data_IF_728727721289
#
_entry.id   IF_728727721289
#
_cell.length_a   1.000
_cell.length_b   1.000
_cell.length_c   1.000
_cell.angle_alpha   90.00
_cell.angle_beta   90.00
_cell.angle_gamma   90.00
#
_symmetry.space_group_name_H-M   'P 1'
#
loop_
_entity.id
_entity.type
_entity.pdbx_description
1 polymer ?
#
# COMPACT_ATOMS: atom_id res chain seq x y z
N UNK A 1 21.58 -17.23 8.16
CA UNK A 1 20.66 -16.03 7.31
C UNK A 1 21.42 -14.98 8.10
N UNK A 2 22.24 -13.50 7.68
CA UNK A 2 22.66 -12.02 8.81
C UNK A 2 21.09 -11.80 9.48
N UNK A 3 20.98 -12.28 10.95
CA UNK A 3 19.98 -11.62 11.67
C UNK A 3 20.09 -10.12 10.93
N UNK A 4 19.37 -9.20 11.14
CA UNK A 4 19.47 -8.16 10.86
C UNK A 4 19.26 -6.85 11.96
N UNK A 5 18.95 -7.73 12.58
CA UNK A 5 17.85 -6.61 14.12
C UNK A 5 17.35 -5.54 13.97
N UNK A 6 16.48 -5.95 12.84
CA UNK A 6 15.50 -4.51 12.71
C UNK A 6 14.05 -5.19 12.55
N UNK A 7 13.14 -4.55 13.35
CA UNK A 7 11.71 -4.66 13.50
C UNK A 7 11.31 -3.63 12.79
N UNK A 8 10.03 -4.15 11.87
CA UNK A 8 9.09 -3.07 11.07
C UNK A 8 8.40 -2.70 11.78
N UNK A 9 7.79 -1.42 11.53
CA UNK A 9 5.98 -1.51 11.84
C UNK A 9 5.57 -0.85 11.08
N UNK A 10 4.23 -0.99 10.39
CA UNK A 10 3.82 -0.92 8.92
C UNK A 10 2.26 -0.14 9.65
N UNK A 11 2.21 1.57 8.99
CA UNK A 11 1.35 2.44 9.40
C UNK A 11 0.12 2.12 8.41
N UNK A 12 -1.19 1.73 9.13
CA UNK A 12 -2.30 0.65 8.40
C UNK A 12 -3.66 1.62 8.80
N UNK A 13 -3.19 2.41 9.82
CA UNK A 13 -4.29 3.72 10.62
C UNK A 13 -5.12 4.30 9.65
N UNK A 14 -5.07 4.71 8.30
CA UNK A 14 -5.32 5.80 8.04
C UNK A 14 -6.92 5.45 7.60
N UNK A 15 -7.42 6.72 7.22
CA UNK A 15 -8.98 6.37 6.80
C UNK A 15 -9.19 6.38 5.23
N UNK A 16 -8.25 6.42 4.41
CA UNK A 16 -8.64 6.26 3.25
C UNK A 16 -9.25 6.78 2.29
N UNK A 17 -9.90 7.97 2.57
CA UNK A 17 -11.27 8.64 2.30
C UNK A 17 -11.07 8.76 1.29
N UNK A 18 -10.10 9.48 0.05
CA UNK A 18 -9.96 9.61 -1.56
C UNK A 18 -10.21 8.14 -2.47
N UNK A 19 -10.48 7.13 -1.46
CA UNK A 19 -10.85 5.71 -1.91
C UNK A 19 -12.57 5.84 -1.93
N UNK A 20 -12.82 6.48 -1.52
CA UNK A 20 -14.25 7.28 -1.36
C UNK A 20 -15.36 5.65 -0.60
N UNK A 21 -15.87 5.21 -1.38
CA UNK A 21 -17.01 3.85 -1.21
C UNK A 21 -16.17 2.33 -1.03
N UNK A 22 -15.21 2.56 -1.50
CA UNK A 22 -14.28 1.40 -1.61
C UNK A 22 -13.34 1.13 -0.18
N UNK A 23 -13.46 2.11 0.68
CA UNK A 23 -13.10 2.24 2.45
C UNK A 23 -14.05 2.96 3.50
N UNK A 24 -15.64 2.49 2.72
CA UNK A 24 -16.40 2.95 3.56
C UNK A 24 -16.41 1.50 4.97
N UNK A 25 -16.22 0.57 4.15
CA UNK A 25 -16.02 -0.71 5.44
C UNK A 25 -15.11 -1.87 5.88
N UNK A 26 -14.05 -0.86 4.47
CA UNK A 26 -12.52 -1.56 4.60
C UNK A 26 -11.20 -0.75 4.67
N UNK A 27 -10.45 -1.27 5.66
CA UNK A 27 -9.03 -0.44 5.75
C UNK A 27 -8.32 -0.17 4.45
N UNK A 28 -8.23 0.87 3.86
CA UNK A 28 -6.92 1.30 2.93
C UNK A 28 -6.12 0.08 2.59
N UNK A 29 -5.27 -0.59 3.46
CA UNK A 29 -4.29 -1.74 3.03
C UNK A 29 -4.62 -3.08 2.98
N UNK A 30 -6.40 -2.80 3.20
CA UNK A 30 -6.77 -4.15 2.95
C UNK A 30 -7.76 -4.15 1.00
N UNK A 31 -8.02 -3.39 0.56
CA UNK A 31 -8.25 -2.73 -0.29
C UNK A 31 -7.61 -4.04 -1.70
N UNK A 32 -8.27 -4.40 -2.08
CA UNK A 32 -7.77 -5.48 -3.05
C UNK A 32 -7.29 -5.12 -4.45
N UNK A 33 -5.83 -5.61 -4.99
CA UNK A 33 -5.05 -5.14 -6.24
C UNK A 33 -4.83 -6.45 -6.98
N UNK A 34 -4.39 -6.32 -7.88
CA UNK A 34 -3.56 -6.80 -8.77
C UNK A 34 -4.10 -8.14 -9.33
N UNK A 35 -5.67 -8.34 -9.39
CA UNK A 35 -6.25 -9.59 -9.36
C UNK A 35 -6.70 -10.50 -8.25
N UNK A 36 -5.52 -10.77 -7.76
CA UNK A 36 -5.73 -11.56 -6.15
C UNK A 36 -5.27 -11.24 -5.01
N UNK A 37 -4.25 -9.73 -5.03
CA UNK A 37 -3.65 -8.95 -3.59
C UNK A 37 -4.64 -8.32 -3.32
N UNK A 38 -3.97 -7.90 -1.88
CA UNK A 38 -4.43 -6.62 -1.12
C UNK A 38 -2.94 -5.97 -1.19
N UNK A 39 -3.38 -4.65 -0.65
CA UNK A 39 -1.99 -3.27 -0.89
C UNK A 39 -1.24 -3.79 0.33
N UNK A 40 -1.14 -4.59 1.59
CA UNK A 40 -0.57 -4.79 2.59
C UNK A 40 -0.11 -6.16 2.26
N UNK A 41 -0.10 -6.73 1.30
CA UNK A 41 0.67 -7.85 0.80
C UNK A 41 2.11 -7.12 0.21
N UNK A 42 2.41 -6.58 -0.47
CA UNK A 42 3.25 -5.66 -0.67
C UNK A 42 4.33 -5.39 0.73
N UNK A 43 4.20 -4.45 1.17
CA UNK A 43 5.25 -4.13 2.41
C UNK A 43 5.43 -5.49 3.55
N UNK A 44 4.17 -7.05 3.80
CA UNK A 44 4.68 -7.43 4.21
C UNK A 44 5.61 -8.77 3.64
N UNK A 45 5.00 -8.68 2.97
CA UNK A 45 6.22 -9.95 1.48
C UNK A 45 7.53 -9.23 1.57
N UNK A 46 7.80 -7.41 1.36
CA UNK A 46 8.94 -7.35 1.32
C UNK A 46 10.19 -7.66 2.74
N UNK A 47 8.77 -7.31 3.75
CA UNK A 47 9.60 -7.46 4.85
C UNK A 47 9.88 -8.92 5.54
N UNK A 48 9.56 -9.91 4.73
CA UNK A 48 9.49 -11.81 4.64
C UNK A 48 10.85 -11.46 3.74
N UNK A 49 10.21 -11.17 2.56
CA UNK A 49 11.79 -11.13 1.78
C UNK A 49 12.82 -10.54 2.00
N UNK A 50 12.74 -9.48 3.16
CA UNK A 50 14.23 -8.89 3.12
C UNK A 50 14.60 -9.18 4.51
N UNK A 51 14.17 -10.87 5.18
CA UNK A 51 14.38 -11.37 6.32
C UNK A 51 13.84 -10.38 7.94
N UNK A 52 13.17 -9.69 7.64
CA UNK A 52 12.68 -9.48 8.77
C UNK A 52 11.30 -10.32 9.30
N UNK A 53 11.69 -10.87 10.59
CA UNK A 53 11.23 -11.48 11.41
C UNK A 53 9.68 -10.94 12.38
N UNK A 54 9.94 -10.10 12.87
CA UNK A 54 9.05 -9.50 13.78
C UNK A 54 8.40 -7.80 12.99
N UNK A 55 6.94 -8.04 12.76
CA UNK A 55 6.29 -6.99 11.87
C UNK A 55 4.81 -6.30 12.84
N UNK A 56 4.73 -4.99 13.25
CA UNK A 56 3.80 -4.42 14.16
C UNK A 56 3.27 -3.56 12.69
N UNK A 57 1.90 -4.20 12.78
CA UNK A 57 0.97 -3.42 11.75
C UNK A 57 -0.31 -2.58 13.06
N UNK A 58 0.44 -1.35 12.63
CA UNK A 58 -0.72 -0.40 13.09
C UNK A 58 -2.04 -0.33 12.73
N UNK A 59 -3.09 -0.48 12.99
CA UNK A 59 -4.31 -0.47 12.81
C UNK A 59 -5.68 0.43 13.64
N UNK A 60 -6.53 1.39 12.70
CA UNK A 60 -7.48 1.64 13.73
C UNK A 60 -8.83 2.08 12.89
N UNK A 61 -8.88 2.41 11.31
CA UNK A 61 -10.14 2.41 10.95
C UNK A 61 -10.24 1.39 10.24
N UNK A 62 -11.74 0.92 10.32
CA UNK A 62 -12.57 -0.20 9.73
C UNK A 62 -11.00 -1.56 9.29
N UNK A 63 -10.84 -1.75 10.80
CA UNK A 63 -9.64 -2.76 10.80
C UNK A 63 -9.79 -4.03 11.02
N UNK A 64 -11.49 -4.78 10.69
CA UNK A 64 -11.85 -5.27 11.48
C UNK A 64 -11.15 -6.65 10.29
N UNK A 65 -11.27 -6.16 9.12
CA UNK A 65 -10.65 -7.53 8.03
C UNK A 65 -9.54 -7.49 7.65
N UNK A 66 -8.97 -6.21 8.22
CA UNK A 66 -7.54 -5.82 8.15
C UNK A 66 -6.55 -6.82 9.20
N UNK A 67 -7.30 -6.69 10.19
CA UNK A 67 -6.82 -7.69 11.58
C UNK A 67 -6.71 -8.75 11.33
N UNK A 68 -8.08 -9.54 10.83
CA UNK A 68 -8.45 -10.90 10.15
C UNK A 68 -7.65 -11.44 9.70
N UNK A 69 -7.12 -10.48 7.94
CA UNK A 69 -6.24 -11.13 7.42
C UNK A 69 -4.69 -11.15 7.58
N UNK A 70 -3.96 -10.41 8.22
CA UNK A 70 -2.52 -9.90 8.73
C UNK A 70 -2.40 -10.84 9.93
N UNK A 71 -3.76 -11.05 10.58
CA UNK A 71 -3.10 -12.16 12.05
C UNK A 71 -2.55 -13.81 11.32
N UNK A 72 -1.41 -13.48 12.67
CA UNK A 72 -0.24 -14.68 13.01
C UNK A 72 0.33 -15.00 11.61
N UNK A 73 0.97 -13.46 10.44
CA UNK A 73 1.90 -13.66 9.55
C UNK A 73 1.93 -14.89 8.78
N UNK A 74 0.72 -15.82 8.60
CA UNK A 74 1.10 -17.19 8.23
C UNK A 74 1.54 -17.36 6.50
N UNK A 75 0.34 -15.92 5.86
CA UNK A 75 0.44 -15.97 4.63
C UNK A 75 2.06 -15.93 4.06
N UNK A 76 3.24 -14.70 5.00
CA UNK A 76 3.87 -14.29 4.24
C UNK A 76 5.05 -15.00 4.92
N UNK A 77 4.80 -16.24 5.75
CA UNK A 77 6.07 -16.93 6.42
C UNK A 77 6.47 -16.29 7.90
N UNK A 78 5.98 -15.39 8.39
CA UNK A 78 6.15 -14.76 9.61
C UNK A 78 5.60 -15.37 10.62
N UNK A 79 5.40 -17.07 11.09
CA UNK A 79 4.39 -17.44 11.96
C UNK A 79 5.21 -18.55 12.40
N UNK A 80 6.89 -18.58 12.56
CA UNK A 80 7.77 -19.49 13.12
C UNK A 80 7.99 -18.90 14.69
N UNK A 81 8.25 -19.41 15.22
CA UNK A 81 8.77 -19.33 16.86
C UNK A 81 9.64 -18.01 17.33
N UNK A 82 10.27 -17.46 16.32
CA UNK A 82 10.81 -16.49 16.75
C UNK A 82 10.39 -15.23 15.70
N UNK A 83 9.25 -15.35 15.19
CA UNK A 83 8.40 -14.61 14.02
C UNK A 83 7.30 -13.78 14.31
N UNK A 84 6.92 -12.85 14.06
CA UNK A 84 5.44 -12.67 13.65
C UNK A 84 4.94 -11.58 13.17
N UNK A 85 4.02 -11.44 12.81
CA UNK A 85 2.69 -10.20 12.53
C UNK A 85 1.56 -9.92 13.88
N UNK A 86 2.11 -8.58 14.25
CA UNK A 86 1.41 -7.97 15.31
C UNK A 86 0.77 -7.28 14.97
N UNK A 87 -0.86 -7.34 15.11
CA UNK A 87 -1.17 -6.38 14.67
C UNK A 87 -1.79 -5.45 15.96
N UNK A 88 -1.53 -4.35 15.93
CA UNK A 88 -1.67 -3.29 17.69
C UNK A 88 -2.76 -1.78 17.00
N UNK A 89 -3.67 -2.02 17.41
CA UNK A 89 -4.44 -0.96 17.46
C UNK A 89 -4.55 -0.10 18.99
N UNK A 90 -5.20 0.86 19.11
CA UNK A 90 -5.08 1.59 19.76
C UNK A 90 -5.40 1.02 20.88
N UNK A 91 -5.17 1.35 21.99
CA UNK A 91 -5.28 0.40 23.58
C UNK A 91 -5.60 1.61 24.55
N UNK A 92 -6.29 0.61 25.35
CA UNK A 92 -6.24 1.51 26.87
C UNK A 92 -4.93 0.77 27.57
N UNK A 93 -4.41 1.65 28.88
CA UNK A 93 -3.27 1.06 29.20
C UNK A 93 -3.42 1.36 30.89
N UNK A 94 -2.57 0.45 31.50
CA UNK A 94 -3.11 0.67 33.12
C UNK A 94 -2.76 2.38 33.68
N UNK A 95 -2.08 2.92 33.00
CA UNK A 95 -1.52 4.23 33.36
C UNK A 95 -1.93 5.48 32.56
N UNK A 96 -3.07 5.03 31.30
CA UNK A 96 -3.77 6.22 30.32
C UNK A 96 -4.53 5.64 29.79
N UNK A 97 -5.39 6.21 29.57
CA UNK A 97 -6.45 6.36 29.13
C UNK A 97 -6.91 5.70 27.44
N UNK A 98 -7.52 5.20 27.09
CA UNK A 98 -8.09 4.93 25.12
C UNK A 98 -7.60 6.16 24.30
N UNK A 99 -6.99 6.44 23.64
CA UNK A 99 -7.02 7.86 22.82
C UNK A 99 -6.43 6.73 21.50
N UNK A 100 -7.11 7.70 20.26
CA UNK A 100 -7.10 7.34 18.86
C UNK A 100 -5.33 7.64 18.96
N UNK A 101 -4.92 7.07 17.83
CA UNK A 101 -3.85 7.46 16.94
C UNK A 101 -3.96 8.77 16.08
N UNK A 102 -3.54 10.06 17.00
CA UNK A 102 -3.52 10.99 15.79
C UNK A 102 -2.82 11.47 15.19
N UNK A 103 -1.60 11.16 14.58
CA UNK A 103 -0.48 10.94 13.77
C UNK A 103 0.38 9.98 13.49
N UNK A 104 1.18 10.17 12.43
CA UNK A 104 2.20 8.59 12.20
C UNK A 104 3.28 8.65 13.23
N UNK A 105 3.62 9.40 14.04
CA UNK A 105 4.63 9.36 14.91
C UNK A 105 3.76 8.92 16.16
N UNK A 106 2.82 9.21 16.23
CA UNK A 106 2.03 8.79 17.74
C UNK A 106 1.45 7.49 17.63
N UNK A 107 1.37 7.09 16.45
CA UNK A 107 1.22 5.54 16.43
C UNK A 107 2.36 5.03 16.76
N UNK A 108 3.25 5.35 16.43
CA UNK A 108 4.66 4.17 16.80
C UNK A 108 4.78 4.99 18.77
N UNK A 109 4.59 5.98 19.02
CA UNK A 109 5.03 6.45 20.37
C UNK A 109 3.94 5.68 21.37
N UNK A 110 2.48 5.21 20.93
CA UNK A 110 1.90 4.59 21.55
C UNK A 110 1.98 3.33 21.80
N UNK A 111 3.10 2.44 20.85
CA UNK A 111 3.80 1.39 20.72
C UNK A 111 5.00 1.28 21.26
N UNK A 112 6.08 2.02 21.68
CA UNK A 112 7.00 2.50 22.04
C UNK A 112 7.42 0.60 22.76
N UNK A 113 6.40 0.44 24.05
CA UNK A 113 6.53 -0.76 24.95
C UNK A 113 6.92 -2.03 24.03
N UNK A 114 5.71 -1.88 23.03
CA UNK A 114 5.99 -3.24 22.27
C UNK A 114 6.93 -3.36 21.25
N UNK A 115 7.51 -1.95 20.60
CA UNK A 115 9.20 -1.94 19.94
C UNK A 115 10.06 -2.90 21.19
N UNK A 116 10.14 -1.66 22.09
CA UNK A 116 10.94 -2.41 23.25
C UNK A 116 11.00 -3.72 23.74
N UNK A 117 9.91 -4.73 23.41
CA UNK A 117 10.25 -5.91 24.08
C UNK A 117 11.03 -6.72 23.16
N UNK A 118 11.17 -6.22 22.13
CA UNK A 118 12.27 -6.43 21.19
C UNK A 118 13.70 -6.50 21.04
N UNK A 119 13.93 -5.15 21.58
CA UNK A 119 15.33 -4.57 21.51
C UNK A 119 15.63 -4.24 20.63
N UNK A 120 15.23 -4.06 19.59
CA UNK A 120 15.77 -4.10 18.18
C UNK A 120 16.96 -2.76 17.58
N UNK A 121 17.83 -2.82 17.36
CA UNK A 121 19.26 -1.67 16.77
C UNK A 121 17.90 -0.36 15.89
N UNK A 122 17.68 -1.58 14.79
CA UNK A 122 17.28 -0.34 14.02
C UNK A 122 15.38 -0.76 14.04
N UNK A 123 14.83 0.35 13.54
CA UNK A 123 13.42 0.09 13.03
C UNK A 123 13.02 1.14 11.82
N UNK A 124 12.39 -0.18 11.04
CA UNK A 124 11.91 -0.08 9.77
C UNK A 124 10.62 0.65 10.00
N UNK A 125 9.90 1.96 9.75
CA UNK A 125 8.98 2.33 9.58
C UNK A 125 8.45 2.54 7.79
N UNK A 126 7.14 1.88 7.80
CA UNK A 126 6.11 1.87 6.45
C UNK A 126 5.02 2.22 6.30
N UNK A 127 4.72 2.86 5.10
CA UNK A 127 3.42 3.39 4.72
C UNK A 127 2.79 1.56 4.32
N UNK A 128 1.34 1.51 4.78
CA UNK A 128 0.69 0.41 4.53
C UNK A 128 -0.09 0.28 3.38
N UNK A 129 0.42 1.20 1.96
CA UNK A 129 -0.92 1.21 1.25
C UNK A 129 -0.13 1.87 0.18
N UNK A 130 0.84 1.53 0.03
CA UNK A 130 1.93 1.49 -1.67
C UNK A 130 2.07 0.51 -2.27
N UNK A 131 1.82 0.48 -3.93
CA UNK A 131 2.84 -1.03 -4.09
C UNK A 131 4.07 -0.33 -4.80
N UNK A 132 5.05 -1.50 -4.35
CA UNK A 132 6.10 -1.89 -4.74
C UNK A 132 7.06 -2.80 -4.10
N UNK A 133 8.12 -3.37 -4.66
CA UNK A 133 8.82 -4.60 -4.56
C UNK A 133 10.41 -3.77 -4.07
N UNK A 134 10.95 -4.14 -2.90
CA UNK A 134 11.41 -3.65 -2.06
C UNK A 134 12.98 -4.68 -1.43
N UNK A 135 14.01 -4.45 -1.33
CA UNK A 135 14.87 -5.10 -0.49
C UNK A 135 15.22 -4.24 0.84
N UNK A 136 14.77 -4.00 1.70
CA UNK A 136 15.14 -3.45 2.52
C UNK A 136 16.35 -3.58 3.62
N UNK A 137 16.94 -4.68 3.28
CA UNK A 137 18.29 -5.21 4.24
C UNK A 137 19.25 -4.34 3.11
N UNK A 138 18.89 -4.24 1.65
CA UNK A 138 20.03 -3.32 0.82
C UNK A 138 19.77 -2.00 1.46
N UNK A 139 18.40 -1.46 2.15
CA UNK A 139 18.56 0.32 2.34
C UNK A 139 18.89 0.16 3.83
N UNK A 140 19.20 -1.20 4.81
CA UNK A 140 19.73 -0.72 5.71
C UNK A 140 21.40 -1.24 6.21
N UNK A 141 21.61 -1.49 4.68
CA UNK A 141 23.17 -1.51 4.78
C UNK A 141 23.71 -0.08 4.27
N UNK A 142 23.22 0.04 3.77
CA UNK A 142 23.23 2.14 3.12
C UNK A 142 23.31 2.83 4.06
N UNK A 143 21.72 2.18 5.32
CA UNK A 143 21.99 3.21 6.58
C UNK A 143 23.44 3.10 7.37
N UNK A 144 23.89 1.77 7.81
CA UNK A 144 24.77 1.77 8.22
C UNK A 144 25.96 1.88 7.78
N UNK A 145 26.54 2.49 6.60
CA UNK A 145 27.41 2.67 5.76
C UNK A 145 27.23 4.11 5.72
N UNK A 146 26.46 4.86 5.51
CA UNK A 146 26.50 6.03 5.92
C UNK A 146 26.73 6.58 6.85
N UNK A 147 26.09 5.49 8.32
CA UNK A 147 26.13 6.33 10.33
C UNK A 147 25.45 7.32 9.72
N UNK A 148 24.17 6.86 9.05
CA UNK A 148 22.95 7.72 9.17
C UNK A 148 22.33 7.48 10.48
N UNK A 149 21.12 8.48 11.28
CA UNK A 149 20.86 8.46 11.96
C UNK A 149 19.35 7.69 11.66
N UNK A 150 19.05 8.69 11.03
CA UNK A 150 17.78 8.39 10.14
C UNK A 150 17.93 7.86 8.42
N UNK A 151 17.23 7.04 7.85
CA UNK A 151 17.46 7.02 6.14
C UNK A 151 16.19 6.86 6.12
N UNK A 152 15.82 8.06 4.90
CA UNK A 152 14.46 7.57 4.06
C UNK A 152 14.57 7.63 2.57
N UNK A 153 14.07 6.34 1.92
CA UNK A 153 13.67 6.18 0.81
C UNK A 153 12.99 6.65 0.02
N UNK A 154 13.40 7.20 -1.01
CA UNK A 154 13.22 8.05 -2.14
C UNK A 154 13.01 7.48 -3.48
N UNK A 155 12.24 8.26 -4.39
CA UNK A 155 11.90 7.89 -6.04
C UNK A 155 11.62 9.93 -6.40
N UNK A 156 12.68 9.39 -7.50
CA UNK A 156 12.04 10.69 -8.46
C UNK A 156 10.99 10.64 -9.07
N UNK A 157 10.16 11.46 -8.93
CA UNK A 157 8.59 11.93 -9.61
C UNK A 157 8.84 12.83 -10.57
N UNK A 158 7.77 12.90 -11.51
CA UNK A 158 7.71 14.12 -12.32
C UNK A 158 7.49 15.42 -11.33
N UNK A 159 8.05 16.89 -11.73
CA UNK A 159 7.97 17.64 -11.13
C UNK A 159 6.44 18.31 -10.94
N UNK A 160 5.47 17.95 -11.77
CA UNK A 160 4.07 18.11 -11.64
C UNK A 160 3.35 17.48 -10.50
N UNK A 161 3.82 16.67 -10.25
CA UNK A 161 3.71 15.50 -9.35
C UNK A 161 4.09 15.77 -8.15
N UNK A 162 5.28 16.31 -7.65
CA UNK A 162 6.17 16.56 -6.26
C UNK A 162 5.38 17.47 -5.35
N UNK A 163 4.98 18.07 -5.75
CA UNK A 163 3.62 18.98 -4.72
C UNK A 163 2.88 17.82 -3.82
N UNK A 164 2.56 16.94 -4.34
CA UNK A 164 1.54 15.49 -3.75
C UNK A 164 2.11 14.95 -2.55
N UNK A 165 4.13 15.00 -2.35
CA UNK A 165 4.72 14.20 -1.63
C UNK A 165 5.29 14.94 -0.56
N UNK A 166 5.86 14.27 0.00
CA UNK A 166 6.96 15.15 1.04
C UNK A 166 8.41 15.20 0.08
N UNK A 167 9.22 15.98 0.28
CA UNK A 167 10.04 16.47 -1.18
C UNK A 167 11.25 16.92 0.00
N UNK A 168 12.23 15.94 -0.76
CA UNK A 168 13.79 16.11 -0.22
C UNK A 168 15.02 16.88 -1.38
N UNK A 169 15.01 17.81 -0.33
CA UNK A 169 16.70 18.57 -1.12
C UNK A 169 18.01 18.13 -0.35
N UNK A 170 18.80 17.05 -1.27
CA UNK A 170 20.09 16.42 -0.62
C UNK A 170 21.48 17.61 -1.35
N UNK A 171 22.52 17.39 -0.32
CA UNK A 171 24.26 17.14 -1.07
C UNK A 171 24.30 16.52 -1.61
N UNK A 172 25.29 16.12 -2.93
CA UNK A 172 26.45 16.07 -3.46
C UNK A 172 26.57 14.34 -2.93
N UNK A 173 26.67 13.97 -1.38
CA UNK A 173 26.88 12.45 -0.90
C UNK A 173 25.59 11.70 -0.72
N UNK A 174 24.16 12.90 -0.95
CA UNK A 174 23.06 12.07 -0.81
C UNK A 174 22.55 12.39 0.70
N UNK A 175 23.17 13.05 1.57
CA UNK A 175 22.76 13.59 3.18
C UNK A 175 21.44 14.96 2.65
N UNK A 176 20.84 14.27 3.61
CA UNK A 176 18.98 15.26 3.08
C UNK A 176 19.64 16.73 4.35
N UNK A 177 19.27 17.91 3.61
CA UNK A 177 19.82 19.48 4.14
C UNK A 177 18.23 20.18 4.39
N UNK A 178 17.03 19.27 3.26
CA UNK A 178 16.13 20.11 3.56
C UNK A 178 14.84 19.08 3.09
N UNK A 179 13.84 19.34 4.21
CA UNK A 179 12.17 18.23 3.41
C UNK A 179 11.55 19.30 4.01
N UNK A 180 10.63 19.32 2.99
CA UNK A 180 9.28 19.92 2.58
C UNK A 180 8.08 19.29 2.17
N UNK A 181 6.96 18.99 3.32
CA UNK A 181 6.09 18.54 3.38
C UNK A 181 4.99 18.70 2.11
N UNK A 182 4.47 18.30 1.33
CA UNK A 182 3.85 18.56 0.39
C UNK A 182 3.75 20.30 0.00
N UNK A 183 5.15 20.45 -0.56
CA UNK A 183 4.93 21.92 -0.54
C UNK A 183 4.67 22.36 -2.20
N UNK A 184 4.18 23.60 -2.28
CA UNK A 184 3.06 24.19 -3.17
C UNK A 184 4.37 24.16 -4.51
N UNK A 185 5.45 24.47 -4.27
CA UNK A 185 6.15 24.94 -5.17
C UNK A 185 7.83 24.16 -4.74
N UNK A 186 8.03 22.96 -5.84
CA UNK A 186 8.92 21.87 -4.61
C UNK A 186 10.25 22.24 -5.53
N UNK A 187 11.10 22.45 -4.78
CA UNK A 187 12.69 22.46 -5.38
C UNK A 187 13.19 21.42 -6.18
N UNK A 188 12.82 20.47 -5.98
CA UNK A 188 13.30 18.86 -6.34
C UNK A 188 12.04 17.86 -6.52
N UNK A 189 12.58 17.07 -6.91
CA UNK A 189 11.39 16.08 -7.17
C UNK A 189 11.88 14.96 -6.72
N UNK A 190 12.66 14.56 -6.00
CA UNK A 190 12.75 13.48 -4.52
C UNK A 190 11.69 13.29 -3.70
N UNK A 191 11.23 12.20 -4.06
CA UNK A 191 9.72 12.02 -3.01
C UNK A 191 10.19 10.93 -2.25
N UNK A 192 9.18 11.64 -0.81
CA UNK A 192 9.74 10.63 0.04
C UNK A 192 8.56 9.14 -0.57
N UNK A 193 8.99 8.43 -0.38
CA UNK A 193 8.39 7.03 -0.25
C UNK A 193 7.42 6.36 1.36
N UNK A 194 7.65 7.45 2.25
CA UNK A 194 6.84 7.13 3.05
C UNK A 194 7.75 5.31 3.91
N UNK A 195 9.02 5.72 3.70
CA UNK A 195 9.90 4.46 3.73
C UNK A 195 11.07 5.07 5.15
N UNK A 196 11.44 4.40 6.08
CA UNK A 196 11.88 5.12 6.90
C UNK A 196 13.02 3.83 7.80
N UNK A 197 13.93 3.74 7.97
CA UNK A 197 15.18 3.77 8.92
C UNK A 197 15.41 4.23 9.99
N UNK A 198 14.94 4.02 11.40
CA UNK A 198 15.81 4.93 12.37
C UNK A 198 16.69 3.58 13.21
N UNK A 199 18.05 4.23 13.60
CA UNK A 199 18.08 3.98 15.10
C UNK A 199 17.29 4.16 16.28
N UNK A 200 16.85 3.17 16.46
CA UNK A 200 15.77 2.85 17.53
C UNK A 200 15.77 3.99 19.09
N UNK A 201 17.34 3.55 19.86
CA UNK A 201 17.29 4.40 20.58
C UNK A 201 17.44 6.00 20.83
N UNK A 202 17.52 6.25 19.19
CA UNK A 202 17.28 7.46 18.84
C UNK A 202 15.91 8.35 18.81
N UNK A 203 15.19 7.32 17.78
CA UNK A 203 13.96 7.57 17.45
C UNK A 203 13.02 7.68 18.68
N UNK A 204 13.43 6.37 19.31
CA UNK A 204 11.95 6.36 21.06
C UNK A 204 12.52 7.52 21.72
N UNK A 205 14.09 8.58 21.88
CA UNK A 205 13.83 9.21 22.46
C UNK A 205 13.29 10.56 22.49
N UNK A 206 13.14 10.48 20.84
CA UNK A 206 12.38 12.19 19.96
C UNK A 206 11.13 11.83 20.05
N UNK A 207 10.55 10.72 20.22
CA UNK A 207 9.06 10.28 20.18
C UNK A 207 8.64 10.52 21.43
N UNK A 208 9.03 10.18 22.70
CA UNK A 208 9.39 10.87 24.01
C UNK A 208 9.14 12.10 24.63
N UNK A 209 9.84 12.42 23.22
CA UNK A 209 10.01 14.27 23.33
C UNK A 209 8.70 14.89 23.02
N UNK A 210 8.35 14.24 22.23
CA UNK A 210 7.87 15.03 20.78
C UNK A 210 6.17 14.19 21.45
N UNK A 211 6.04 13.19 22.02
CA UNK A 211 4.82 13.66 23.38
C UNK A 211 4.32 14.03 24.33
N UNK A 212 5.44 14.88 24.66
CA UNK A 212 5.16 15.97 25.51
C UNK A 212 4.91 17.06 25.04
N UNK A 213 4.74 17.38 23.21
CA UNK A 213 4.71 18.73 22.86
C UNK A 213 3.31 18.75 22.38
N UNK A 214 2.75 19.89 22.96
CA UNK A 214 1.24 20.11 22.74
C UNK A 214 1.23 20.75 21.50
N UNK A 215 2.25 21.57 21.06
CA UNK A 215 2.10 22.04 19.10
C UNK A 215 2.55 21.39 18.29
N UNK A 216 2.63 19.75 18.68
CA UNK A 216 3.17 18.78 17.75
C UNK A 216 1.57 18.40 16.89
N UNK A 217 1.79 17.57 15.54
CA UNK A 217 0.92 17.17 15.11
C UNK A 217 1.08 15.54 15.35
N UNK A 218 2.04 15.28 15.75
CA UNK A 218 2.70 13.89 15.98
C UNK A 218 3.26 13.14 14.52
N UNK A 219 3.86 13.65 13.73
CA UNK A 219 3.44 13.05 12.44
C UNK A 219 5.25 13.03 12.11
N UNK A 220 5.79 12.11 11.27
CA UNK A 220 6.90 12.06 10.89
C UNK A 220 7.35 13.14 10.23
N UNK A 221 6.70 13.69 8.98
CA UNK A 221 6.69 14.47 7.87
C UNK A 221 6.82 15.84 8.50
N UNK A 222 6.01 16.02 9.11
CA UNK A 222 5.42 17.48 9.83
C UNK A 222 6.24 17.72 10.95
N UNK A 223 6.68 16.94 11.70
CA UNK A 223 7.72 17.34 13.29
C UNK A 223 8.78 16.28 13.51
N UNK A 224 8.71 15.26 13.06
CA UNK A 224 10.24 14.16 13.86
C UNK A 224 11.20 14.71 12.83
N UNK A 225 11.06 14.61 11.62
CA UNK A 225 11.94 14.75 10.65
C UNK A 225 12.32 16.13 10.62
N UNK A 226 11.31 17.35 10.55
CA UNK A 226 12.11 18.43 10.79
C UNK A 226 12.91 19.09 11.68
N UNK A 227 12.46 18.17 13.39
CA UNK A 227 13.37 18.22 14.14
C UNK A 227 14.65 17.45 14.27
N UNK A 228 14.94 16.45 14.03
CA UNK A 228 15.95 15.89 13.22
C UNK A 228 16.90 16.82 12.47
N UNK A 229 16.28 17.38 11.64
CA UNK A 229 16.98 17.89 10.79
C UNK A 229 17.95 19.47 11.21
N UNK A 230 16.93 20.19 12.45
CA UNK A 230 17.38 21.08 13.02
C UNK A 230 18.36 21.17 14.39
N UNK A 231 17.88 20.02 15.19
CA UNK A 231 19.16 19.21 15.37
C UNK A 231 20.73 18.73 14.69
N UNK A 232 20.68 18.99 13.86
CA UNK A 232 21.89 18.84 13.03
C UNK A 232 22.05 17.09 12.90
N UNK A 233 20.98 16.39 13.18
CA UNK A 233 21.17 14.56 12.85
C UNK A 233 21.55 14.23 11.22
N UNK A 234 22.08 13.30 11.23
CA UNK A 234 22.09 12.74 9.62
C UNK A 234 21.40 11.89 9.23
N UNK A 235 20.87 12.82 8.55
CA UNK A 235 19.56 12.40 7.43
C UNK A 235 20.07 11.70 5.76
N UNK A 236 19.98 10.75 5.12
CA UNK A 236 20.35 10.30 4.18
C UNK A 236 19.29 9.48 3.41
N UNK A 237 19.09 10.43 2.01
CA UNK A 237 18.53 10.20 0.66
C UNK A 237 19.13 8.38 0.29
N UNK A 238 17.62 7.37 0.97
CA UNK A 238 18.07 6.03 -0.18
C UNK A 238 17.40 6.14 -1.38
N UNK A 239 18.25 6.14 -2.92
CA UNK A 239 17.44 6.33 -3.79
C UNK A 239 16.71 5.04 -4.31
N UNK A 240 15.41 4.67 -4.19
CA UNK A 240 14.78 3.24 -4.69
C UNK A 240 15.01 3.70 -6.45
N UNK A 241 15.06 2.51 -7.00
CA UNK A 241 14.76 2.56 -8.34
C UNK A 241 13.95 1.33 -8.46
N UNK A 242 12.92 1.04 -9.54
CA UNK A 242 11.71 0.48 -9.53
C UNK A 242 10.19 1.09 -9.89
N UNK A 243 9.34 -0.19 -9.51
CA UNK A 243 7.90 0.71 -9.83
C UNK A 243 7.48 0.95 -8.40
N UNK A 244 6.76 1.79 -8.16
CA UNK A 244 6.52 2.24 -6.71
C UNK A 244 4.91 3.17 -7.61
N UNK A 245 4.20 3.19 -6.02
CA UNK A 245 2.68 3.53 -6.55
C UNK A 245 2.07 3.93 -5.96
N UNK A 246 1.73 5.63 -4.86
CA UNK A 246 0.85 5.59 -3.97
C UNK A 246 -0.97 5.67 -4.95
N UNK A 247 -1.86 4.62 -4.29
CA UNK A 247 -2.81 4.03 -4.57
C UNK A 247 -3.90 4.63 -3.82
N UNK A 248 -3.62 6.00 -3.85
CA UNK A 248 -4.61 6.67 -2.71
C UNK A 248 -5.78 7.08 -3.33
N UNK A 249 -6.26 7.33 -4.70
CA UNK A 249 -7.49 7.65 -5.10
C UNK A 249 -7.62 6.66 -6.08
N UNK A 250 -9.05 6.61 -7.05
CA UNK A 250 -9.47 5.62 -7.43
C UNK A 250 -8.82 5.66 -9.00
N UNK A 251 -8.76 7.00 -9.42
CA UNK A 251 -7.88 6.89 -10.82
C UNK A 251 -6.23 6.22 -10.48
N UNK A 252 -5.67 6.69 -9.39
CA UNK A 252 -4.29 6.15 -9.15
C UNK A 252 -4.22 4.54 -9.04
N UNK A 253 -5.27 3.77 -8.21
CA UNK A 253 -5.66 2.71 -8.24
C UNK A 253 -6.10 1.85 -9.92
N UNK A 254 -7.13 2.58 -10.19
CA UNK A 254 -7.54 1.83 -11.57
C UNK A 254 -5.88 1.95 -12.09
N UNK A 255 -5.24 3.03 -12.52
CA UNK A 255 -3.79 3.12 -12.96
C UNK A 255 -2.87 1.86 -13.05
N UNK A 256 -2.98 1.57 -11.85
CA UNK A 256 -2.06 0.76 -10.71
C UNK A 256 -2.44 -0.62 -11.16
N UNK A 257 -3.19 -1.01 -11.46
CA UNK A 257 -3.88 -2.07 -11.93
C UNK A 257 -3.58 -2.09 -13.60
N UNK A 258 -3.98 -0.96 -14.15
CA UNK A 258 -3.99 -1.17 -15.87
C UNK A 258 -2.23 -1.27 -16.51
N UNK A 259 -1.37 -0.96 -15.22
CA UNK A 259 -0.11 -1.12 -15.67
C UNK A 259 0.34 -2.39 -15.74
N UNK A 260 -0.38 -3.08 -14.84
CA UNK A 260 -0.36 -4.67 -14.96
C UNK A 260 -0.49 -5.55 -16.33
N UNK A 261 -0.87 -4.94 -17.41
CA UNK A 261 -1.88 -5.37 -18.82
C UNK A 261 0.06 -4.64 -19.63
N UNK A 262 0.10 -3.56 -19.30
CA UNK A 262 1.57 -3.03 -19.74
C UNK A 262 2.80 -4.08 -20.04
N UNK A 263 3.27 -4.40 -21.14
CA UNK A 263 4.12 -5.45 -21.40
C UNK A 263 5.63 -4.75 -20.99
N UNK A 264 5.67 -3.39 -20.86
CA UNK A 264 6.60 -2.60 -20.26
C UNK A 264 6.53 -2.08 -18.97
N UNK A 265 5.75 -3.02 -18.30
CA UNK A 265 5.58 -2.90 -16.65
C UNK A 265 6.70 -3.30 -16.06
N UNK A 266 7.24 -2.60 -14.85
CA UNK A 266 8.37 -2.61 -14.55
C UNK A 266 8.02 -3.50 -13.21
N UNK A 267 6.87 -3.88 -13.04
CA UNK A 267 5.98 -4.35 -11.68
C UNK A 267 5.87 -6.03 -11.92
N UNK A 268 6.76 -7.24 -12.07
CA UNK A 268 6.45 -8.17 -12.44
C UNK A 268 6.57 -9.11 -11.21
N UNK A 269 4.60 -9.22 -11.40
CA UNK A 269 4.21 -10.75 -10.23
C UNK A 269 4.68 -11.55 -10.28
N UNK A 270 5.35 -11.72 -11.26
CA UNK A 270 5.63 -13.47 -11.37
C UNK A 270 7.27 -14.32 -11.41
N UNK A 271 7.68 -12.69 -10.47
CA UNK A 271 9.22 -12.88 -10.34
C UNK A 271 9.25 -13.95 -9.11
N UNK A 272 9.48 -15.19 -9.04
CA UNK A 272 9.84 -16.04 -8.26
C UNK A 272 11.36 -15.43 -7.03
N UNK A 273 12.05 -14.60 -7.95
CA UNK A 273 13.26 -14.51 -7.02
C UNK A 273 13.06 -13.48 -5.89
N UNK A 274 11.36 -12.80 -6.08
CA UNK A 274 10.88 -11.44 -5.07
C UNK A 274 9.61 -11.85 -5.38
N UNK A 275 9.32 -13.06 -5.09
CA UNK A 275 7.62 -13.24 -4.93
C UNK A 275 6.67 -12.37 -3.31
N UNK A 276 5.74 -12.10 -4.00
CA UNK A 276 4.77 -11.59 -3.55
C UNK A 276 3.40 -12.29 -3.25
N UNK A 277 3.52 -12.13 -1.53
CA UNK A 277 2.44 -13.78 -1.32
C UNK A 277 1.15 -12.50 -1.10
N UNK A 278 0.08 -13.89 -0.75
CA UNK A 278 -1.16 -13.48 -0.74
C UNK A 278 -1.81 -15.06 -0.02
N UNK A 279 -3.14 -14.17 0.46
CA UNK A 279 -4.40 -15.33 0.29
C UNK A 279 -4.18 -16.46 -0.50
N UNK A 280 -3.90 -18.05 -0.62
CA UNK A 280 -4.50 -18.67 -1.14
C UNK A 280 -6.03 -19.16 -1.44
N UNK A 281 -5.86 -18.64 -2.98
CA UNK A 281 -7.80 -18.98 -3.17
C UNK A 281 -7.92 -20.45 -3.76
N UNK A 282 -8.97 -21.24 -3.06
CA UNK A 282 -9.43 -22.44 -3.71
C UNK A 282 -10.26 -21.93 -4.18
N UNK A 283 -9.93 -21.68 -5.36
CA UNK A 283 -10.91 -21.53 -6.84
C UNK A 283 -10.74 -22.10 -8.06
N UNK A 284 -11.35 -22.82 -8.74
CA UNK A 284 -11.28 -23.40 -10.44
C UNK A 284 -10.57 -22.40 -10.80
N UNK A 285 -9.48 -23.04 -11.86
CA UNK A 285 -9.39 -22.22 -12.93
C UNK A 285 -10.43 -21.07 -13.70
N UNK A 286 -9.79 -20.26 -14.54
CA UNK A 286 -10.75 -19.36 -15.26
C UNK A 286 -11.42 -20.30 -16.48
N UNK A 287 -13.06 -19.95 -17.01
CA UNK A 287 -13.38 -20.34 -18.35
C UNK A 287 -13.70 -19.35 -18.76
N UNK A 288 -13.26 -19.73 -20.18
CA UNK A 288 -13.18 -18.91 -21.17
C UNK A 288 -14.61 -19.60 -22.61
N UNK A 289 -15.90 -18.77 -22.46
CA UNK A 289 -16.71 -19.27 -23.17
C UNK A 289 -16.35 -19.31 -24.13
N UNK A 290 -17.61 -20.10 -25.04
CA UNK A 290 -17.26 -20.22 -26.78
C UNK A 290 -17.67 -18.93 -27.44
N UNK A 291 -17.95 -17.75 -26.99
CA UNK A 291 -18.50 -16.36 -27.28
C UNK A 291 -17.71 -15.15 -26.74
N UNK A 292 -17.17 -15.84 -26.20
CA UNK A 292 -15.44 -14.79 -25.36
C UNK A 292 -14.55 -14.14 -26.37
N UNK A 293 -14.41 -12.85 -26.23
CA UNK A 293 -13.19 -12.46 -27.04
C UNK A 293 -12.53 -11.45 -25.96
N UNK A 294 -11.40 -11.85 -26.18
CA UNK A 294 -10.15 -11.37 -24.88
C UNK A 294 -9.15 -10.76 -25.73
N UNK A 295 -8.89 -10.02 -25.60
CA UNK A 295 -8.03 -8.91 -26.17
C UNK A 295 -7.20 -8.13 -24.72
N UNK A 296 -5.81 -8.09 -24.85
CA UNK A 296 -5.13 -7.82 -23.75
C UNK A 296 -5.68 -7.92 -22.60
N UNK A 297 -5.86 -8.61 -21.56
CA UNK A 297 -6.61 -8.66 -20.61
C UNK A 297 -5.59 -9.69 -19.36
N UNK A 298 -5.59 -8.77 -18.09
CA UNK A 298 -5.29 -9.89 -16.76
C UNK A 298 -6.32 -10.32 -16.00
N UNK A 299 -6.51 -11.86 -16.12
CA UNK A 299 -7.58 -12.36 -15.71
C UNK A 299 -7.12 -13.27 -14.19
N UNK A 300 -7.68 -13.19 -13.85
CA UNK A 300 -7.37 -14.05 -12.55
C UNK A 300 -8.11 -15.38 -12.57
N UNK A 301 -8.00 -16.13 -11.46
CA UNK A 301 -8.67 -17.98 -11.06
C UNK A 301 -10.51 -17.52 -11.11
N UNK A 302 -11.17 -18.07 -10.83
CA UNK A 302 -12.80 -18.19 -10.77
C UNK A 302 -13.54 -17.73 -11.89
N UNK A 303 -12.42 -16.53 -12.90
CA UNK A 303 -13.39 -15.95 -13.90
C UNK A 303 -14.25 -16.70 -14.45
N UNK A 304 -15.52 -16.16 -15.09
CA UNK A 304 -16.30 -16.64 -16.20
C UNK A 304 -16.61 -15.96 -17.19
N UNK A 305 -16.08 -16.21 -18.54
CA UNK A 305 -16.18 -14.84 -19.48
C UNK A 305 -16.77 -15.82 -20.54
N UNK A 306 -18.05 -15.23 -20.79
CA UNK A 306 -19.07 -15.17 -21.97
C UNK A 306 -18.78 -13.79 -23.43
N UNK A 307 -18.50 -12.91 -22.89
CA UNK A 307 -18.60 -11.63 -23.18
C UNK A 307 -17.25 -11.10 -23.79
N UNK A 308 -17.20 -10.06 -24.11
CA UNK A 308 -16.03 -9.04 -24.59
C UNK A 308 -15.15 -8.38 -23.63
N UNK A 309 -13.98 -8.62 -23.15
CA UNK A 309 -12.71 -8.20 -22.69
C UNK A 309 -11.80 -7.67 -23.26
N UNK A 310 -11.43 -6.65 -22.93
CA UNK A 310 -10.49 -5.78 -23.71
C UNK A 310 -9.98 -4.68 -23.05
N UNK A 311 -8.40 -5.11 -22.77
CA UNK A 311 -7.76 -3.53 -22.22
C UNK A 311 -8.53 -3.78 -20.57
N UNK A 312 -8.53 -4.75 -19.73
CA UNK A 312 -8.96 -4.85 -18.60
C UNK A 312 -8.08 -6.08 -17.67
N UNK A 313 -8.83 -5.75 -16.36
CA UNK A 313 -8.35 -6.56 -15.10
C UNK A 313 -9.50 -7.08 -14.40
N UNK A 314 -9.46 -8.36 -14.45
CA UNK A 314 -10.52 -9.36 -14.20
C UNK A 314 -9.93 -9.88 -12.55
N UNK A 315 -10.44 -9.50 -11.55
CA UNK A 315 -10.22 -10.17 -10.35
C UNK A 315 -10.68 -11.21 -9.64
N UNK A 316 -10.38 -12.88 -8.94
CA UNK A 316 -10.83 -13.60 -8.71
C UNK A 316 -12.44 -13.49 -9.24
N UNK A 317 -13.09 -14.59 -9.38
CA UNK A 317 -14.59 -14.88 -9.09
C UNK A 317 -15.21 -13.84 -10.20
N UNK A 318 -15.03 -12.73 -11.06
CA UNK A 318 -15.47 -12.41 -12.10
C UNK A 318 -16.16 -12.83 -12.98
N UNK A 319 -17.21 -12.60 -13.25
CA UNK A 319 -17.89 -12.79 -14.12
C UNK A 319 -18.64 -11.87 -15.06
N UNK A 320 -18.78 -12.52 -16.93
CA UNK A 320 -19.11 -11.59 -17.70
C UNK A 320 -19.87 -12.06 -18.81
N UNK A 321 -21.09 -12.16 -18.82
CA UNK A 321 -21.98 -12.45 -19.79
C UNK A 321 -22.25 -12.70 -21.00
N UNK A 322 -22.82 -13.17 -21.56
CA UNK A 322 -22.83 -13.27 -23.31
C UNK A 322 -23.41 -11.69 -23.52
N UNK A 323 -22.47 -10.98 -24.53
CA UNK A 323 -22.62 -10.26 -25.41
C UNK A 323 -22.24 -8.81 -24.54
N UNK A 324 -21.86 -8.78 -23.39
CA UNK A 324 -21.67 -7.85 -22.28
C UNK A 324 -20.27 -7.67 -22.68
N UNK A 325 -19.34 -6.47 -22.23
CA UNK A 325 -18.39 -5.74 -23.11
C UNK A 325 -17.57 -5.00 -22.08
N UNK A 326 -17.01 -5.77 -21.59
CA UNK A 326 -15.34 -4.85 -21.08
C UNK A 326 -14.31 -4.18 -21.21
N UNK A 327 -14.05 -2.76 -20.96
CA UNK A 327 -13.38 -2.05 -21.83
C UNK A 327 -12.82 -0.93 -21.34
N UNK A 328 -11.57 -1.50 -20.85
CA UNK A 328 -10.30 -0.22 -19.88
C UNK A 328 -10.81 0.15 -18.26
N UNK A 329 -11.47 -1.23 -17.90
CA UNK A 329 -11.87 -1.60 -16.88
C UNK A 329 -11.61 -2.33 -15.55
N UNK A 330 -11.32 -2.39 -14.87
CA UNK A 330 -11.22 -3.01 -13.42
C UNK A 330 -12.36 -3.67 -12.96
N UNK A 331 -12.46 -5.06 -12.69
CA UNK A 331 -13.48 -5.58 -12.24
C UNK A 331 -12.42 -6.26 -10.82
N UNK A 332 -13.10 -5.87 -9.70
CA UNK A 332 -12.48 -6.24 -8.23
C UNK A 332 -13.56 -7.43 -8.32
N UNK A 333 -13.44 -7.87 -6.72
CA UNK A 333 -13.58 -9.78 -7.09
C UNK A 333 -15.04 -10.02 -6.67
N UNK A 334 -15.20 -11.09 -7.43
CA UNK A 334 -16.95 -11.77 -7.77
C UNK A 334 -17.75 -10.32 -8.44
N UNK A 335 -17.61 -9.74 -8.84
CA UNK A 335 -18.19 -9.13 -10.12
C UNK A 335 -18.97 -9.43 -10.94
N UNK A 336 -20.29 -9.21 -11.12
CA UNK A 336 -21.23 -9.80 -12.04
C UNK A 336 -21.61 -8.97 -13.03
N UNK A 337 -21.07 -8.94 -14.04
CA UNK A 337 -21.68 -8.27 -15.32
C UNK A 337 -22.58 -9.25 -16.19
N UNK A 338 -23.81 -8.93 -16.60
CA UNK A 338 -24.93 -9.80 -16.66
C UNK A 338 -24.84 -9.11 -18.10
N UNK A 339 -25.59 -10.33 -18.82
CA UNK A 339 -25.88 -10.02 -20.58
C UNK A 339 -26.14 -9.24 -20.99
N UNK A 340 -25.42 -8.79 -22.40
CA UNK A 340 -25.83 -7.57 -22.94
C UNK A 340 -24.66 -6.33 -22.32
N UNK A 341 -24.49 -6.42 -21.36
CA UNK A 341 -24.10 -5.12 -20.31
C UNK A 341 -22.86 -4.73 -21.08
N UNK A 342 -22.84 -2.67 -20.90
CA UNK A 342 -21.34 -2.26 -21.13
C UNK A 342 -20.65 -1.60 -20.01
N UNK A 343 -19.09 -1.81 -20.15
CA UNK A 343 -18.49 -1.24 -18.69
C UNK A 343 -17.26 -0.67 -19.80
N UNK A 344 -16.97 0.46 -19.19
CA UNK A 344 -16.18 1.33 -20.18
C UNK A 344 -15.64 2.23 -18.93
N UNK A 345 -14.00 2.40 -19.01
CA UNK A 345 -13.65 3.16 -18.05
C UNK A 345 -13.96 3.71 -16.82
N UNK A 346 -13.91 1.97 -15.94
CA UNK A 346 -14.53 1.99 -14.63
C UNK A 346 -14.13 1.00 -13.90
N UNK A 347 -13.93 1.71 -12.78
CA UNK A 347 -13.62 0.61 -11.47
C UNK A 347 -14.56 0.12 -10.59
N UNK A 348 -15.41 -1.00 -10.97
CA UNK A 348 -16.36 -2.14 -10.69
C UNK A 348 -15.59 -2.38 -9.07
N UNK A 349 -16.36 -2.48 -7.36
CA UNK A 349 -15.95 -2.35 -6.78
C UNK A 349 -16.41 -4.25 -6.43
N UNK A 350 -15.55 -4.43 -5.26
CA UNK A 350 -15.85 -5.99 -4.72
C UNK A 350 -17.55 -6.33 -4.15
N UNK A 351 -18.10 -7.43 -5.36
CA UNK A 351 -19.08 -8.09 -5.42
C UNK A 351 -20.63 -7.39 -6.24
N UNK A 352 -19.82 -6.15 -6.54
CA UNK A 352 -21.11 -5.26 -7.35
C UNK A 352 -21.71 -6.20 -8.67
N UNK A 353 -23.06 -5.85 -9.29
CA UNK A 353 -23.66 -6.63 -9.91
C UNK A 353 -24.13 -5.49 -11.29
N UNK A 354 -23.49 -5.57 -12.25
CA UNK A 354 -24.20 -4.83 -13.11
C UNK A 354 -25.30 -5.43 -13.95
N UNK A 355 -26.51 -5.10 -13.74
CA UNK A 355 -27.97 -5.83 -14.79
C UNK A 355 -27.51 -5.27 -16.17
N UNK A 356 -28.73 -6.64 -16.69
CA UNK A 356 -28.80 -6.83 -18.12
C UNK A 356 -28.89 -5.47 -18.92
N UNK A 357 -27.79 -5.48 -19.60
CA UNK A 357 -28.29 -3.96 -21.09
C UNK A 357 -27.66 -3.11 -20.23
N UNK A 358 -27.35 -3.07 -19.16
CA UNK A 358 -26.53 -1.91 -18.43
C UNK A 358 -25.47 -1.08 -18.87
N UNK A 359 -25.49 -0.09 -19.01
CA UNK A 359 -24.46 1.34 -19.82
C UNK A 359 -23.70 1.62 -18.34
N UNK A 360 -22.24 1.83 -17.73
CA UNK A 360 -21.70 1.91 -17.01
C UNK A 360 -20.42 2.41 -17.46
N UNK A 361 -19.87 3.52 -17.39
CA UNK A 361 -18.79 4.99 -17.49
C UNK A 361 -18.51 4.81 -19.24
N UNK A 362 -17.71 5.94 -19.50
CA UNK A 362 -17.53 6.20 -20.73
C UNK A 362 -16.04 6.50 -21.14
N UNK A 363 -15.68 6.28 -22.53
CA UNK A 363 -14.47 6.55 -23.11
C UNK A 363 -14.00 7.90 -22.81
N UNK A 364 -14.81 8.80 -22.96
CA UNK A 364 -14.47 10.19 -22.81
C UNK A 364 -14.73 10.70 -21.51
N UNK A 365 -14.89 9.80 -20.15
CA UNK A 365 -14.62 10.91 -18.86
C UNK A 365 -13.08 11.11 -18.78
N UNK A 366 -13.14 12.10 -18.35
CA UNK A 366 -11.83 12.87 -17.88
C UNK A 366 -11.22 11.60 -16.18
N UNK A 367 -12.19 11.25 -15.81
CA UNK A 367 -12.13 10.48 -14.37
C UNK A 367 -12.54 9.21 -14.60
N UNK A 368 -12.12 8.22 -13.66
CA UNK A 368 -11.72 7.15 -13.68
C UNK A 368 -13.80 6.92 -12.72
N UNK A 369 -14.58 5.63 -13.28
CA UNK A 369 -16.25 6.13 -12.60
C UNK A 369 -15.91 4.78 -11.88
N UNK A 370 -16.32 5.32 -9.98
CA UNK A 370 -15.87 4.04 -9.34
C UNK A 370 -17.32 3.61 -9.33
N UNK A 371 -18.14 2.03 -9.59
CA UNK A 371 -19.03 1.52 -9.51
C UNK A 371 -18.68 0.65 -7.89
N UNK A 372 -20.06 1.20 -7.19
CA UNK A 372 -19.74 0.66 -5.21
C UNK A 372 -20.93 0.07 -4.60
N UNK A 373 -21.93 0.39 -6.21
CA UNK A 373 -23.22 -0.25 -6.18
C UNK A 373 -23.40 -1.25 -7.29
N UNK A 374 -24.97 -1.80 -6.74
CA UNK A 374 -25.60 -2.47 -7.91
C UNK A 374 -26.23 -1.72 -9.00
N UNK A 375 -26.11 -2.00 -10.00
CA UNK A 375 -26.62 -1.00 -11.62
C UNK A 375 -27.69 -2.03 -11.70
N UNK A 376 -28.98 -1.30 -11.93
CA UNK A 376 -30.11 -2.11 -12.51
C UNK A 376 -29.98 -2.08 -13.86
N UNK A 377 -30.35 -2.97 -14.63
CA UNK A 377 -30.38 -3.06 -16.28
C UNK A 377 -31.85 -3.43 -16.66
N UNK A 378 -32.30 -3.50 -17.38
CA UNK A 378 -33.28 -3.90 -18.58
C UNK A 378 -34.06 -5.04 -17.69
N UNK A 379 -35.33 -4.67 -17.16
CA UNK A 379 -36.23 -5.32 -16.91
C UNK A 379 -36.84 -7.21 -17.59
#
# INVERSE_FOLDING_TARGET
MKQNNMLAMILAAGRGSRLHELTNKVAKPAVSYGGKYRIIDFPLSNCANSGIDNVGVLTQYESILLNSYVAAGRRWGLDAQNSGVYVLPPREKADADLDVYRGTADAISQNIDFVDMFAPEYVLILSGDHIYKMNYDNMLDYHKETGADATIAVIEVPMKEASRFGIMNTDDEGRIVEFEEKPENPKSNLASMGIYIFNWKLLRKMLLADMKNQDSNHDFGKDIIPTMLNDGRKLYAYKFKGYWKDVGTIDSLWEANMDLINSKNELDLNDDSWKIYTEDTTVLPQYVGPTAEIERAFINQGCVINGKVKNSVLFTGARVGEGAQIIDSVLMPGVEVEEGAVVTRALVADGVKIGKNAVVGSADSEHIELVSKRVKGDE
#
